data_IF_249060397202
#
_entry.id   IF_249060397202
#
_cell.length_a   1.000
_cell.length_b   1.000
_cell.length_c   1.000
_cell.angle_alpha   90.00
_cell.angle_beta   90.00
_cell.angle_gamma   90.00
#
_symmetry.space_group_name_H-M   'P 1'
#
loop_
_entity.id
_entity.type
_entity.pdbx_description
1 polymer ?
#
# COMPACT_ATOMS: atom_id res chain seq x y z
N UNK A 1 7.75 -1.90 -17.40
CA UNK A 1 6.44 -1.85 -16.59
C UNK A 1 7.16 -1.87 -15.26
N UNK A 2 7.75 -2.65 -14.52
CA UNK A 2 8.51 -2.40 -13.15
C UNK A 2 9.09 -1.19 -12.66
N UNK A 3 9.44 -0.40 -13.48
CA UNK A 3 10.23 0.90 -13.13
C UNK A 3 8.96 1.93 -12.64
N UNK A 4 8.37 1.95 -13.70
CA UNK A 4 6.54 2.76 -13.77
C UNK A 4 6.34 2.85 -12.01
N UNK A 5 6.38 1.17 -11.71
CA UNK A 5 5.17 1.21 -10.34
C UNK A 5 5.84 2.21 -9.18
N UNK A 6 7.39 2.25 -9.24
CA UNK A 6 7.72 3.29 -8.01
C UNK A 6 6.88 4.56 -7.88
N UNK A 7 6.09 4.99 -9.25
CA UNK A 7 5.32 6.19 -9.03
C UNK A 7 4.03 6.31 -8.45
N UNK A 8 3.06 4.85 -8.61
CA UNK A 8 2.35 4.43 -7.27
C UNK A 8 2.42 5.05 -6.01
N UNK A 9 3.39 5.01 -5.39
CA UNK A 9 4.05 4.86 -3.74
C UNK A 9 3.89 4.08 -3.04
N UNK A 10 3.58 3.01 -3.30
CA UNK A 10 3.07 1.55 -2.89
C UNK A 10 4.15 0.35 -2.70
N UNK A 11 5.67 0.82 -1.56
CA UNK A 11 6.43 -0.35 -1.71
C UNK A 11 6.30 -1.77 -1.71
N UNK A 12 5.42 -2.43 -0.95
CA UNK A 12 5.22 -4.08 -1.24
C UNK A 12 4.75 -3.98 -2.71
N UNK A 13 3.84 -3.89 -3.38
CA UNK A 13 3.52 -3.90 -4.83
C UNK A 13 4.69 -3.80 -5.50
N UNK A 14 5.62 -2.52 -5.24
CA UNK A 14 6.81 -2.29 -6.02
C UNK A 14 7.84 -3.75 -5.95
N UNK A 15 7.83 -3.88 -4.80
CA UNK A 15 9.07 -5.69 -4.86
C UNK A 15 7.92 -6.55 -5.89
N UNK A 16 6.93 -6.93 -5.06
CA UNK A 16 5.98 -7.73 -5.83
C UNK A 16 6.11 -8.14 -7.03
N UNK A 17 6.03 -6.73 -7.77
CA UNK A 17 5.26 -7.00 -9.40
C UNK A 17 6.87 -6.57 -9.41
N UNK A 18 8.15 -6.35 -9.58
CA UNK A 18 9.47 -6.42 -9.46
C UNK A 18 10.06 -7.96 -9.64
N UNK A 19 9.57 -8.67 -8.63
CA UNK A 19 10.53 -9.89 -8.42
C UNK A 19 9.23 -10.79 -9.46
N UNK A 20 8.46 -10.58 -10.39
CA UNK A 20 7.63 -11.26 -11.31
C UNK A 20 7.80 -10.83 -12.84
N UNK A 21 7.93 -9.34 -13.03
CA UNK A 21 8.61 -8.86 -14.10
C UNK A 21 9.71 -8.31 -14.74
N UNK A 22 10.69 -8.18 -13.16
CA UNK A 22 12.49 -7.51 -13.64
C UNK A 22 12.72 -8.01 -12.31
N UNK A 23 13.25 -8.85 -11.93
CA UNK A 23 14.21 -9.42 -10.60
C UNK A 23 15.39 -9.28 -10.42
N UNK A 24 16.40 -8.86 -11.97
CA UNK A 24 17.47 -8.16 -11.72
C UNK A 24 17.48 -6.98 -11.75
N UNK A 25 16.36 -6.11 -11.88
CA UNK A 25 15.59 -4.49 -11.55
C UNK A 25 15.40 -4.38 -9.52
N UNK A 26 15.68 -5.78 -8.47
CA UNK A 26 14.76 -5.47 -7.93
C UNK A 26 15.53 -4.50 -6.72
N UNK A 27 16.67 -4.68 -6.38
CA UNK A 27 17.65 -3.68 -5.32
C UNK A 27 17.37 -2.50 -5.81
N UNK A 28 17.67 -2.21 -7.23
CA UNK A 28 17.17 -0.50 -7.69
C UNK A 28 16.22 0.05 -7.91
N UNK A 29 15.25 -1.12 -8.37
CA UNK A 29 14.12 -0.36 -7.91
C UNK A 29 13.12 0.06 -6.36
N UNK A 30 13.91 -0.91 -5.58
CA UNK A 30 13.31 -1.16 -3.95
C UNK A 30 14.01 0.29 -3.60
N UNK A 31 15.02 0.49 -3.71
CA UNK A 31 16.14 1.66 -3.36
C UNK A 31 15.56 3.11 -3.76
N UNK A 32 14.71 2.97 -5.21
CA UNK A 32 14.58 4.00 -5.34
C UNK A 32 12.84 4.18 -4.81
N UNK A 33 12.31 3.26 -4.99
CA UNK A 33 10.66 3.43 -4.20
C UNK A 33 10.76 3.65 -2.88
N UNK A 34 11.25 3.33 -1.99
CA UNK A 34 11.89 3.69 -0.62
C UNK A 34 11.95 5.28 -0.34
N UNK A 35 13.07 5.62 -0.97
CA UNK A 35 14.03 6.96 -0.90
C UNK A 35 13.15 8.20 -2.02
N UNK A 36 12.20 7.82 -2.74
CA UNK A 36 11.27 8.93 -3.21
C UNK A 36 10.11 9.09 -2.36
N UNK A 37 9.40 8.13 -2.05
CA UNK A 37 8.46 7.91 -0.75
C UNK A 37 9.01 9.08 0.46
N UNK A 38 10.27 8.47 0.97
CA UNK A 38 10.51 9.38 1.81
C UNK A 38 11.04 11.22 1.59
N UNK A 39 10.93 11.17 0.00
CA UNK A 39 10.93 12.97 -0.23
C UNK A 39 9.18 13.45 -0.87
N UNK A 40 8.87 12.69 -0.36
CA UNK A 40 7.34 13.64 -0.65
C UNK A 40 6.99 14.44 -0.22
N UNK A 41 7.51 15.15 1.11
CA UNK A 41 7.40 16.31 1.59
C UNK A 41 8.10 17.42 1.18
N UNK A 42 9.29 16.68 0.30
CA UNK A 42 9.73 18.13 -0.20
C UNK A 42 8.88 18.46 -1.59
N UNK A 43 8.81 17.08 -2.55
CA UNK A 43 8.16 17.32 -3.45
C UNK A 43 6.85 17.28 -4.27
N UNK A 44 5.87 17.10 -2.78
CA UNK A 44 4.75 17.47 -2.63
C UNK A 44 3.95 18.82 -2.19
N UNK A 45 4.98 19.78 -2.13
CA UNK A 45 4.38 20.90 -1.54
C UNK A 45 4.37 22.29 -2.61
N UNK A 46 5.76 22.20 -3.09
CA UNK A 46 6.09 22.72 -4.25
C UNK A 46 4.78 22.51 -6.06
N UNK A 47 4.96 21.27 -6.04
CA UNK A 47 3.72 21.00 -6.80
C UNK A 47 2.55 21.98 -6.43
N UNK A 48 1.98 21.05 -5.86
CA UNK A 48 0.83 21.61 -4.99
C UNK A 48 0.76 23.23 -5.56
N UNK A 49 1.94 24.29 -4.53
CA UNK A 49 1.81 25.42 -4.92
C UNK A 49 1.63 26.10 -6.09
N UNK A 50 2.49 25.25 -7.08
CA UNK A 50 2.82 25.47 -8.59
C UNK A 50 1.01 25.19 -8.99
N UNK A 51 0.84 23.96 -9.10
CA UNK A 51 -0.54 23.70 -9.57
C UNK A 51 -1.72 24.66 -9.39
N UNK A 52 -2.04 24.81 -8.18
CA UNK A 52 -3.43 25.34 -7.09
C UNK A 52 -3.34 26.65 -6.95
N UNK A 53 -4.41 27.20 -6.65
CA UNK A 53 -4.37 28.61 -6.54
C UNK A 53 -5.18 28.60 -4.91
N UNK A 54 -4.95 30.11 -4.74
CA UNK A 54 -5.08 30.14 -2.89
C UNK A 54 -6.62 30.66 -2.65
N UNK A 55 -7.58 30.49 -3.42
CA UNK A 55 -9.14 30.06 -3.59
C UNK A 55 -9.40 28.67 -3.35
N UNK A 56 -9.30 27.34 -4.26
CA UNK A 56 -9.01 26.62 -3.84
C UNK A 56 -8.66 25.47 -2.76
N UNK A 57 -7.46 26.21 -1.92
CA UNK A 57 -7.19 25.76 -0.94
C UNK A 57 -7.84 26.23 0.32
N UNK A 58 -8.95 26.94 0.02
CA UNK A 58 -9.79 27.39 0.91
C UNK A 58 -10.97 26.90 1.55
N UNK A 59 -10.82 25.50 0.34
CA UNK A 59 -12.59 25.18 0.06
C UNK A 59 -12.85 24.45 1.44
N UNK A 60 -13.75 24.32 2.29
CA UNK A 60 -13.93 23.61 3.13
C UNK A 60 -14.26 22.63 3.12
N UNK A 61 -13.93 21.43 3.57
CA UNK A 61 -13.95 19.68 3.93
C UNK A 61 -14.98 19.49 4.62
N UNK A 62 -16.64 19.19 4.38
CA UNK A 62 -17.03 18.50 5.07
C UNK A 62 -16.98 17.50 5.89
N UNK A 63 -17.61 17.21 6.78
CA UNK A 63 -17.33 15.61 7.44
C UNK A 63 -17.74 14.68 7.23
N UNK A 64 -16.98 13.41 7.20
CA UNK A 64 -16.91 12.50 6.36
C UNK A 64 -18.22 11.69 6.97
N UNK A 65 -19.14 10.83 5.91
CA UNK A 65 -19.99 10.31 6.82
C UNK A 65 -19.56 8.88 7.70
N UNK A 66 -20.44 9.13 9.15
CA UNK A 66 -20.85 7.52 10.31
C UNK A 66 -20.76 6.30 9.28
N UNK A 67 -19.46 5.80 9.16
CA UNK A 67 -19.75 4.47 8.58
C UNK A 67 -19.97 3.08 9.41
N UNK A 68 -21.27 2.29 8.95
CA UNK A 68 -21.25 1.77 9.87
C UNK A 68 -20.77 0.26 10.46
N UNK A 69 -20.35 -0.37 11.32
CA UNK A 69 -19.12 -1.73 11.52
C UNK A 69 -20.01 -2.99 10.41
N UNK A 70 -20.86 -2.85 10.15
CA UNK A 70 -21.47 -3.98 9.16
C UNK A 70 -20.95 -3.59 7.98
N UNK A 71 -21.08 -2.63 7.04
CA UNK A 71 -20.58 -1.99 6.28
C UNK A 71 -18.86 -1.95 6.04
N UNK A 72 -18.18 -1.61 7.00
CA UNK A 72 -16.39 -2.10 7.47
C UNK A 72 -16.64 -2.99 7.45
N UNK A 73 -16.93 -4.34 7.28
CA UNK A 73 -16.61 -5.69 7.71
C UNK A 73 -17.21 -6.33 6.50
N UNK A 74 -18.16 -5.59 5.41
CA UNK A 74 -19.16 -5.80 4.38
C UNK A 74 -17.97 -5.37 2.68
N UNK A 75 -17.19 -4.29 3.00
CA UNK A 75 -16.20 -3.43 2.01
C UNK A 75 -15.62 -4.64 2.12
N UNK A 76 -14.14 -4.88 2.69
CA UNK A 76 -13.04 -5.75 2.08
C UNK A 76 -13.42 -7.09 1.60
N UNK A 77 -14.80 -7.81 1.52
CA UNK A 77 -15.25 -9.09 1.55
C UNK A 77 -15.95 -9.07 -0.06
N UNK A 78 -16.75 -7.79 -0.43
CA UNK A 78 -16.97 -7.14 -1.70
C UNK A 78 -15.92 -6.94 -2.52
N UNK A 79 -15.01 -6.24 -2.14
CA UNK A 79 -13.88 -5.73 -3.02
C UNK A 79 -13.09 -6.66 -3.31
N UNK A 80 -12.93 -7.19 -2.20
CA UNK A 80 -12.53 -9.17 -2.61
C UNK A 80 -12.63 -10.09 -3.96
N UNK A 81 -14.03 -9.95 -3.64
CA UNK A 81 -14.81 -10.89 -5.04
C UNK A 81 -14.64 -9.83 -5.88
N UNK A 82 -15.12 -8.63 -6.25
CA UNK A 82 -15.34 -7.98 -7.48
C UNK A 82 -14.02 -7.89 -8.14
N UNK A 83 -12.96 -7.74 -7.37
CA UNK A 83 -10.97 -7.58 -7.82
C UNK A 83 -11.35 -8.92 -8.76
N UNK A 84 -11.17 -10.04 -7.41
CA UNK A 84 -11.14 -11.52 -8.02
C UNK A 84 -12.30 -12.09 -9.27
N UNK A 85 -13.47 -11.57 -9.51
CA UNK A 85 -13.90 -11.99 -10.95
C UNK A 85 -13.33 -11.07 -12.17
N UNK A 86 -12.80 -9.65 -11.91
CA UNK A 86 -12.55 -8.76 -12.88
C UNK A 86 -11.17 -8.77 -13.19
N UNK A 87 -10.03 -8.82 -12.05
CA UNK A 87 -8.41 -9.08 -12.30
C UNK A 87 -8.16 -9.83 -11.80
N UNK A 88 -8.06 -11.10 -11.99
CA UNK A 88 -7.62 -12.22 -11.57
C UNK A 88 -6.03 -12.20 -10.76
N UNK A 89 -5.42 -11.15 -11.56
CA UNK A 89 -3.56 -11.37 -11.39
C UNK A 89 -3.54 -10.51 -9.75
N UNK A 90 -4.61 -9.70 -9.94
CA UNK A 90 -4.43 -8.44 -8.80
C UNK A 90 -4.96 -9.29 -7.58
N UNK A 91 -5.58 -10.16 -7.23
CA UNK A 91 -6.38 -10.48 -6.14
C UNK A 91 -5.48 -11.00 -5.27
N UNK A 92 -4.63 -11.70 -5.25
CA UNK A 92 -3.22 -12.48 -4.13
C UNK A 92 -3.30 -10.92 -3.86
N UNK A 93 -2.72 -9.88 -3.82
CA UNK A 93 -2.07 -8.18 -3.46
C UNK A 93 -3.84 -7.59 -2.61
N UNK A 94 -4.57 -7.74 -3.98
CA UNK A 94 -5.84 -7.04 -3.10
C UNK A 94 -6.43 -8.03 -1.99
N UNK A 95 -6.66 -9.46 -1.62
CA UNK A 95 -6.89 -10.24 -1.01
C UNK A 95 -6.16 -10.26 0.00
N UNK A 96 -5.12 -10.33 0.09
CA UNK A 96 -4.33 -10.01 1.48
C UNK A 96 -4.19 -8.85 1.75
N UNK A 97 -4.49 -7.36 1.41
CA UNK A 97 -5.02 -6.17 1.85
C UNK A 97 -6.25 -6.66 3.24
N UNK A 98 -7.12 -7.04 2.02
CA UNK A 98 -8.78 -6.85 2.63
C UNK A 98 -8.45 -7.68 3.45
N UNK A 99 -7.59 -8.49 3.53
CA UNK A 99 -7.77 -10.12 4.75
C UNK A 99 -6.96 -9.08 6.12
N UNK A 100 -5.91 -8.49 5.92
CA UNK A 100 -5.08 -7.77 7.24
C UNK A 100 -6.52 -6.60 7.72
N UNK A 101 -7.64 -5.86 6.69
CA UNK A 101 -8.38 -5.28 6.95
C UNK A 101 -9.81 -5.41 7.79
N UNK A 102 -10.31 -7.20 7.20
CA UNK A 102 -11.34 -7.88 8.04
C UNK A 102 -10.65 -8.46 9.50
N UNK A 103 -9.30 -8.48 9.39
CA UNK A 103 -8.72 -8.75 10.78
C UNK A 103 -9.20 -7.88 12.14
N UNK A 104 -8.89 -6.54 11.40
CA UNK A 104 -9.21 -5.00 12.03
C UNK A 104 -10.68 -4.25 12.56
N UNK A 105 -11.20 -4.83 11.61
CA UNK A 105 -12.54 -4.58 11.64
C UNK A 105 -13.36 -5.49 12.12
N UNK A 106 -13.19 -6.71 12.08
CA UNK A 106 -14.62 -7.78 12.79
C UNK A 106 -14.80 -7.79 14.29
N UNK A 107 -13.89 -7.33 14.75
CA UNK A 107 -13.42 -7.42 16.49
C UNK A 107 -13.52 -8.21 17.36
N UNK A 108 -13.16 -9.78 16.38
CA UNK A 108 -13.10 -11.19 16.99
C UNK A 108 -11.71 -11.68 16.62
N UNK A 109 -10.86 -11.03 15.77
CA UNK A 109 -9.62 -11.76 15.97
C UNK A 109 -8.78 -10.56 15.99
N UNK A 110 -8.88 -9.79 17.33
CA UNK A 110 -8.56 -8.58 17.76
C UNK A 110 -6.19 -9.03 18.34
N UNK A 111 -6.15 -10.24 18.67
CA UNK A 111 -5.27 -11.16 18.59
C UNK A 111 -4.45 -11.27 17.90
N UNK A 112 -4.99 -11.74 16.60
CA UNK A 112 -4.41 -11.91 15.21
C UNK A 112 -3.90 -10.02 14.53
N UNK A 113 -5.20 -9.79 14.68
CA UNK A 113 -4.98 -8.26 13.93
C UNK A 113 -3.51 -7.14 14.51
N UNK A 114 -3.50 -7.58 15.98
CA UNK A 114 -2.35 -7.07 16.60
C UNK A 114 -1.25 -7.85 16.16
N UNK A 115 -1.24 -9.49 16.39
CA UNK A 115 0.21 -9.92 15.83
C UNK A 115 0.18 -9.60 14.52
N UNK A 116 -0.48 -9.20 13.84
CA UNK A 116 -0.16 -9.02 12.23
C UNK A 116 0.46 -7.96 11.98
N UNK A 117 -0.15 -6.61 12.89
CA UNK A 117 1.10 -5.42 12.94
C UNK A 117 1.78 -5.38 13.90
N UNK A 118 2.15 -5.94 14.01
CA UNK A 118 3.01 -5.73 15.18
C UNK A 118 4.33 -6.85 14.60
N UNK A 119 4.18 -7.88 15.29
CA UNK A 119 5.16 -9.27 15.57
C UNK A 119 5.75 -9.50 14.23
N UNK A 120 4.18 -10.31 13.32
CA UNK A 120 4.55 -10.43 11.91
C UNK A 120 5.49 -9.54 11.36
N UNK A 121 4.55 -8.06 11.31
CA UNK A 121 5.02 -6.93 10.00
C UNK A 121 6.13 -6.82 10.37
N UNK A 122 7.27 -6.95 11.45
CA UNK A 122 8.34 -6.28 11.93
C UNK A 122 9.16 -7.86 11.47
N UNK A 123 9.09 -8.85 12.05
CA UNK A 123 9.45 -9.93 11.13
C UNK A 123 9.76 -9.81 9.98
N UNK A 124 8.64 -9.86 8.74
CA UNK A 124 8.57 -10.14 7.28
C UNK A 124 9.43 -8.51 7.07
N UNK A 125 9.66 -7.64 7.95
CA UNK A 125 10.22 -6.31 7.30
C UNK A 125 11.97 -6.84 7.13
N UNK A 126 12.43 -7.19 8.42
CA UNK A 126 13.34 -7.82 8.67
C UNK A 126 13.86 -8.58 7.05
N UNK A 127 13.14 -9.75 7.03
CA UNK A 127 13.79 -10.51 6.28
C UNK A 127 13.48 -9.84 4.86
N UNK A 128 12.43 -9.54 4.32
CA UNK A 128 12.31 -8.44 3.02
C UNK A 128 13.44 -7.71 2.84
N UNK A 129 13.77 -7.17 3.83
CA UNK A 129 15.04 -6.14 3.92
C UNK A 129 16.18 -6.55 3.55
N UNK A 130 16.37 -7.81 4.00
CA UNK A 130 17.53 -8.22 4.18
C UNK A 130 17.30 -9.24 2.45
N UNK A 131 16.81 -9.65 2.08
CA UNK A 131 16.91 -10.50 1.16
C UNK A 131 16.78 -9.19 -0.09
N UNK A 132 15.94 -8.12 -0.04
CA UNK A 132 16.18 -6.72 -1.31
C UNK A 132 18.10 -6.47 -0.70
N UNK A 133 17.98 -6.50 0.09
CA UNK A 133 19.57 -5.77 0.05
C UNK A 133 20.56 -6.79 -0.48
N UNK A 134 20.48 -8.40 -0.50
CA UNK A 134 20.90 -8.99 -1.57
C UNK A 134 20.90 -9.06 -2.53
N UNK A 135 20.20 -8.61 -2.96
CA UNK A 135 19.83 -8.46 -4.76
C UNK A 135 20.92 -7.00 -4.98
N UNK A 136 21.34 -6.80 -4.28
CA UNK A 136 22.01 -5.26 -4.89
C UNK A 136 23.72 -5.79 -5.47
N UNK A 137 24.05 -6.82 -5.33
CA UNK A 137 25.59 -7.41 -5.89
C UNK A 137 25.06 -8.29 -6.97
#
# INVERSE_FOLDING_TARGET
ASIGIIGGADGPTAIFLTTKLAPHLLGAIAVAAYSYMALIPLIQPPIMNLLTTAESRKIKMVQTRVVSKTEKIIFPILVTMFVALLLPDTAPLIGCLMLGNLFKETGCTDRLSDTVQNALMNIVTILLSTAVGSTMV
#
